data_IF_401742571709
#
_entry.id   IF_401742571709
#
_cell.length_a   1.000
_cell.length_b   1.000
_cell.length_c   1.000
_cell.angle_alpha   90.00
_cell.angle_beta   90.00
_cell.angle_gamma   90.00
#
_symmetry.space_group_name_H-M   'P 1'
#
loop_
_entity.id
_entity.type
_entity.pdbx_description
1 polymer ?
#
# COMPACT_ATOMS: atom_id res chain seq x y z
N UNK A 1 -52.04 19.58 29.30
CA UNK A 1 -51.09 19.39 27.61
C UNK A 1 -51.59 18.80 26.80
N UNK A 2 -51.67 18.92 26.02
CA UNK A 2 -52.57 18.54 24.80
C UNK A 2 -51.31 17.76 23.90
N UNK A 3 -51.31 16.38 24.03
CA UNK A 3 -50.47 15.22 22.91
C UNK A 3 -50.57 15.09 22.13
N UNK A 4 -51.50 16.00 21.20
CA UNK A 4 -51.39 16.59 19.63
C UNK A 4 -50.60 17.24 18.78
N UNK A 5 -50.37 18.17 20.34
CA UNK A 5 -49.94 19.43 19.18
C UNK A 5 -47.73 18.97 19.36
N UNK A 6 -47.62 18.31 20.02
CA UNK A 6 -46.29 17.72 19.86
C UNK A 6 -45.90 16.65 18.62
N UNK A 7 -47.09 16.25 18.04
CA UNK A 7 -46.80 15.51 16.86
C UNK A 7 -46.74 16.71 15.55
N UNK A 8 -47.31 17.78 15.50
CA UNK A 8 -47.44 18.80 14.26
C UNK A 8 -45.84 19.36 14.30
N UNK A 9 -45.16 19.37 15.22
CA UNK A 9 -44.27 20.20 15.57
C UNK A 9 -42.52 19.11 15.18
N UNK A 10 -42.66 17.74 15.19
CA UNK A 10 -41.85 16.54 15.08
C UNK A 10 -41.58 16.88 13.48
N UNK A 11 -42.38 16.61 12.83
CA UNK A 11 -42.53 16.69 11.22
C UNK A 11 -41.70 17.50 10.41
N UNK A 12 -40.75 18.38 11.03
CA UNK A 12 -40.20 19.13 9.74
C UNK A 12 -38.37 19.22 10.08
N UNK A 13 -38.14 18.21 10.86
CA UNK A 13 -36.25 18.01 10.76
C UNK A 13 -35.80 16.64 10.12
N UNK A 14 -37.15 15.77 9.61
CA UNK A 14 -36.52 14.69 9.04
C UNK A 14 -35.78 14.66 7.60
N UNK A 15 -35.87 15.74 7.00
CA UNK A 15 -35.77 15.85 5.55
C UNK A 15 -34.33 16.10 4.90
N UNK A 16 -33.36 16.01 5.82
CA UNK A 16 -31.54 16.82 5.52
C UNK A 16 -30.59 15.85 6.37
N UNK A 17 -31.42 14.42 6.18
CA UNK A 17 -30.51 12.98 7.07
C UNK A 17 -29.74 12.11 5.30
N UNK A 18 -30.48 12.62 4.14
CA UNK A 18 -30.85 11.05 3.55
C UNK A 18 -30.20 11.62 2.24
N UNK A 19 -28.68 12.32 2.39
CA UNK A 19 -27.36 12.91 1.28
C UNK A 19 -26.64 11.25 1.55
N UNK A 20 -27.10 10.51 0.09
CA UNK A 20 -26.48 9.60 0.16
C UNK A 20 -24.90 9.41 0.54
N UNK A 21 -23.99 9.22 1.54
CA UNK A 21 -22.92 9.21 1.42
C UNK A 21 -22.19 8.66 0.23
N UNK A 22 -21.46 9.56 -0.20
CA UNK A 22 -20.57 9.58 -1.55
C UNK A 22 -19.57 8.43 -0.91
N UNK A 23 -19.90 7.05 -1.01
CA UNK A 23 -18.54 6.49 -0.16
C UNK A 23 -17.50 6.28 -1.11
N UNK A 24 -16.61 6.92 -0.47
CA UNK A 24 -15.32 7.79 -0.60
C UNK A 24 -14.87 5.87 -0.83
N UNK A 25 -15.00 5.36 -2.12
CA UNK A 25 -14.32 4.14 -2.85
C UNK A 25 -13.08 4.41 -2.22
N UNK A 26 -12.91 3.02 -0.85
CA UNK A 26 -11.76 2.75 -0.52
C UNK A 26 -10.85 3.05 -1.42
N UNK A 27 -9.00 3.65 -0.89
CA UNK A 27 -8.20 4.00 -1.76
C UNK A 27 -7.70 2.45 -2.04
N UNK A 28 -7.68 2.18 -3.47
CA UNK A 28 -7.35 0.64 -3.53
C UNK A 28 -6.00 0.26 -3.24
N UNK A 29 -5.27 -0.31 -2.37
CA UNK A 29 -3.40 -0.47 -1.78
C UNK A 29 -3.31 -1.12 -3.62
N UNK A 30 -1.71 -0.47 -3.27
CA UNK A 30 -0.75 -1.11 -4.64
C UNK A 30 0.03 -1.92 -3.89
N UNK A 31 0.14 -3.02 -3.94
CA UNK A 31 1.40 -3.81 -3.54
C UNK A 31 2.55 -3.94 -4.32
N UNK A 32 3.69 -3.43 -3.50
CA UNK A 32 4.91 -3.66 -4.67
C UNK A 32 5.85 -4.06 -3.86
N UNK A 33 6.17 -5.52 -4.14
CA UNK A 33 7.38 -6.21 -3.79
C UNK A 33 8.74 -5.63 -3.77
N UNK A 34 9.49 -6.07 -2.51
CA UNK A 34 10.88 -5.56 -3.15
C UNK A 34 12.00 -6.58 -2.84
N UNK A 35 13.14 -7.07 -3.60
CA UNK A 35 14.36 -8.23 -3.05
C UNK A 35 15.42 -7.66 -2.90
N UNK A 36 16.08 -7.38 -1.76
CA UNK A 36 17.06 -6.46 -1.76
C UNK A 36 18.08 -7.69 -0.09
N UNK A 37 19.09 -7.28 -0.42
CA UNK A 37 20.05 -8.68 0.53
C UNK A 37 20.18 -7.51 1.50
N UNK A 38 19.28 -7.42 2.71
CA UNK A 38 19.42 -6.62 3.51
C UNK A 38 19.83 -7.04 4.94
N UNK A 39 20.02 -8.33 4.68
CA UNK A 39 21.16 -9.17 5.85
C UNK A 39 22.20 -9.89 5.05
N UNK A 40 23.41 -9.91 5.38
CA UNK A 40 24.58 -10.35 4.54
C UNK A 40 25.52 -9.66 4.34
N UNK A 41 26.57 -9.87 3.25
CA UNK A 41 27.58 -8.71 2.71
C UNK A 41 27.60 -7.82 2.13
N UNK A 42 26.24 -7.67 1.78
CA UNK A 42 25.90 -6.15 0.84
C UNK A 42 24.34 -5.47 2.16
N UNK A 43 24.87 -5.92 3.28
CA UNK A 43 23.59 -5.68 4.23
C UNK A 43 23.70 -3.65 3.89
N UNK A 44 24.61 -3.05 4.46
CA UNK A 44 25.08 -1.77 4.28
C UNK A 44 24.21 -1.06 3.15
N UNK A 45 24.82 -1.59 2.09
CA UNK A 45 24.15 -0.73 0.87
C UNK A 45 23.04 -1.02 0.37
N UNK A 46 22.80 -2.31 0.80
CA UNK A 46 20.99 -2.58 0.42
C UNK A 46 20.06 -1.79 1.29
N UNK A 47 20.81 -1.07 2.50
CA UNK A 47 19.88 -0.69 3.29
C UNK A 47 19.67 0.82 3.07
N UNK A 48 20.63 1.32 2.62
CA UNK A 48 21.01 2.59 1.87
C UNK A 48 19.87 2.66 0.33
N UNK A 49 19.89 1.41 0.12
CA UNK A 49 18.63 1.55 -1.66
C UNK A 49 17.31 1.34 -0.96
N UNK A 50 16.93 0.77 0.80
CA UNK A 50 15.48 0.66 1.43
C UNK A 50 15.39 1.38 1.65
N UNK A 51 16.46 2.58 2.34
CA UNK A 51 15.90 3.91 2.79
C UNK A 51 15.40 4.62 1.59
N UNK A 52 16.06 4.53 0.29
CA UNK A 52 15.70 5.61 -0.78
C UNK A 52 13.79 5.27 -1.58
N UNK A 53 13.88 3.68 -1.45
CA UNK A 53 12.20 3.01 -1.76
C UNK A 53 11.20 3.79 -0.75
N UNK A 54 11.70 3.63 0.70
CA UNK A 54 10.83 3.65 1.71
C UNK A 54 10.12 5.23 1.76
N UNK A 55 11.39 6.18 1.36
CA UNK A 55 11.10 7.88 1.27
C UNK A 55 10.48 7.67 0.25
N UNK A 56 10.81 7.66 -0.85
CA UNK A 56 9.48 7.55 -2.27
C UNK A 56 8.11 7.10 -2.14
N UNK A 57 7.99 5.89 -1.17
CA UNK A 57 6.80 5.14 -0.83
C UNK A 57 6.10 6.82 -0.05
N UNK A 58 6.58 6.72 0.98
CA UNK A 58 6.16 7.71 2.20
C UNK A 58 5.36 9.16 1.30
N UNK A 59 6.54 9.71 0.12
CA UNK A 59 6.02 11.22 -0.21
C UNK A 59 5.23 10.55 -1.47
N UNK A 60 5.07 9.78 -2.37
CA UNK A 60 3.72 8.91 -3.09
C UNK A 60 2.50 9.35 -2.18
N UNK A 61 2.66 8.34 -1.09
CA UNK A 61 1.56 8.00 0.22
C UNK A 61 1.24 9.76 0.39
N UNK A 62 2.31 10.62 0.89
CA UNK A 62 1.80 11.62 1.50
C UNK A 62 1.19 12.17 0.66
N UNK A 63 1.63 12.10 -0.49
CA UNK A 63 0.95 13.38 -1.75
C UNK A 63 -0.25 12.71 -2.15
N UNK A 64 -1.18 11.85 -1.86
CA UNK A 64 -2.40 11.24 -1.88
C UNK A 64 -2.40 10.61 -2.86
N UNK A 65 -1.29 9.23 -2.92
CA UNK A 65 -1.09 8.03 -3.77
C UNK A 65 -1.20 8.44 -4.78
N UNK A 66 -1.23 7.26 -5.78
CA UNK A 66 -1.54 7.35 -7.05
C UNK A 66 -2.32 7.90 -7.67
N UNK A 67 -2.62 8.80 -8.29
CA UNK A 67 -3.45 9.79 -8.92
C UNK A 67 -4.60 8.60 -10.06
N UNK A 68 -3.09 8.53 -10.91
CA UNK A 68 -3.56 7.43 -12.08
C UNK A 68 -4.97 6.14 -11.34
N UNK A 69 -5.06 6.00 -10.37
CA UNK A 69 -5.39 4.57 -9.99
C UNK A 69 -6.61 5.44 -8.43
N UNK A 70 -7.09 6.36 -8.58
CA UNK A 70 -8.27 7.10 -8.04
C UNK A 70 -7.35 7.93 -6.25
N UNK A 71 -5.91 7.32 -6.28
CA UNK A 71 -5.59 7.88 -4.80
C UNK A 71 -4.74 6.83 -3.95
N UNK A 72 -4.54 5.40 -4.92
CA UNK A 72 -4.14 4.57 -3.89
C UNK A 72 -2.79 4.49 -3.53
N UNK A 73 -3.01 3.76 -2.44
CA UNK A 73 -1.50 4.55 -1.85
C UNK A 73 -0.53 2.51 -2.02
N UNK A 74 0.81 3.03 -2.05
CA UNK A 74 1.84 2.06 -2.19
C UNK A 74 1.99 1.29 -0.40
N UNK A 75 1.81 -0.10 -0.89
CA UNK A 75 2.45 -1.10 0.18
C UNK A 75 3.56 -1.55 0.43
N UNK A 76 4.64 -1.65 0.51
CA UNK A 76 5.96 -2.05 0.48
C UNK A 76 6.05 -3.69 0.75
N UNK A 77 6.18 -4.80 0.52
CA UNK A 77 6.68 -5.85 0.98
C UNK A 77 7.98 -6.38 0.71
N UNK A 78 8.58 -6.48 1.73
CA UNK A 78 9.89 -7.19 1.78
C UNK A 78 10.08 -8.54 1.21
N UNK A 79 11.30 -8.61 0.87
CA UNK A 79 11.76 -10.10 0.95
C UNK A 79 13.50 -9.96 0.48
N UNK A 80 14.09 -10.59 1.64
CA UNK A 80 15.20 -10.74 2.11
C UNK A 80 16.36 -11.87 1.61
N UNK A 81 16.95 -11.47 0.03
CA UNK A 81 18.12 -12.53 -0.64
C UNK A 81 19.16 -13.12 -0.12
N UNK A 82 19.60 -12.09 0.84
CA UNK A 82 20.90 -12.28 1.41
C UNK A 82 21.84 -13.05 0.53
N UNK A 83 21.99 -12.03 -0.52
CA UNK A 83 23.37 -12.27 -1.48
C UNK A 83 23.08 -13.93 -2.12
N UNK A 84 22.15 -14.64 -1.77
CA UNK A 84 21.83 -16.09 -2.43
C UNK A 84 20.67 -16.08 -3.59
N UNK A 85 20.84 -16.83 -4.73
CA UNK A 85 20.18 -16.90 -5.71
C UNK A 85 19.02 -17.76 -5.39
N UNK A 86 18.79 -18.86 -4.62
CA UNK A 86 18.16 -19.85 -3.96
C UNK A 86 16.80 -18.88 -3.36
N UNK A 87 17.32 -17.86 -2.73
CA UNK A 87 16.51 -17.43 -1.58
C UNK A 87 15.52 -15.96 -2.35
N UNK A 88 16.66 -15.57 -3.26
CA UNK A 88 16.32 -14.52 -3.99
C UNK A 88 14.90 -15.57 -5.25
N UNK A 89 14.96 -16.53 -5.62
CA UNK A 89 13.56 -17.02 -6.09
C UNK A 89 12.83 -17.58 -5.57
N UNK A 90 13.07 -18.05 -3.86
CA UNK A 90 11.87 -18.07 -3.31
C UNK A 90 11.37 -16.97 -2.85
N UNK A 91 11.62 -16.20 -2.74
CA UNK A 91 11.38 -14.67 -1.86
C UNK A 91 10.41 -13.89 -3.28
N UNK A 92 10.92 -13.76 -4.34
CA UNK A 92 10.20 -13.61 -5.84
C UNK A 92 9.16 -14.03 -5.56
N UNK A 93 8.83 -15.88 -5.69
CA UNK A 93 7.51 -16.47 -5.98
C UNK A 93 6.77 -15.98 -4.95
N UNK A 94 7.20 -15.93 -3.66
CA UNK A 94 6.74 -15.65 -1.98
C UNK A 94 5.58 -14.44 -2.33
N UNK A 95 6.50 -13.20 -2.76
CA UNK A 95 5.53 -12.04 -3.44
C UNK A 95 4.56 -11.56 -4.68
N UNK A 96 5.03 -12.60 -5.46
CA UNK A 96 4.15 -13.13 -6.29
C UNK A 96 2.19 -13.45 -6.17
N UNK A 97 2.96 -14.25 -5.38
CA UNK A 97 1.50 -15.12 -4.31
C UNK A 97 1.05 -14.37 -3.13
N UNK A 98 1.63 -13.21 -2.92
CA UNK A 98 1.08 -12.65 -2.42
C UNK A 98 0.21 -11.53 -2.67
N UNK A 99 0.24 -11.53 -4.71
CA UNK A 99 -0.43 -10.24 -5.39
C UNK A 99 -0.03 -8.96 -5.22
N UNK A 100 1.70 -9.08 -5.25
CA UNK A 100 2.42 -7.92 -5.73
C UNK A 100 1.99 -7.63 -6.89
N UNK A 101 1.62 -5.81 -7.27
CA UNK A 101 1.78 -5.26 -8.82
C UNK A 101 2.83 -5.38 -9.43
N UNK A 102 4.13 -4.99 -8.80
CA UNK A 102 5.69 -4.60 -9.00
C UNK A 102 6.23 -5.61 -8.10
N UNK A 103 7.72 -5.97 -8.79
CA UNK A 103 8.76 -6.21 -8.06
C UNK A 103 9.87 -5.40 -8.19
N UNK A 104 10.13 -4.75 -7.38
CA UNK A 104 11.75 -4.18 -7.38
C UNK A 104 12.93 -4.83 -6.98
N UNK A 105 14.08 -4.51 -7.67
CA UNK A 105 15.35 -5.71 -7.56
C UNK A 105 15.43 -6.20 -8.56
N UNK A 106 16.32 -7.67 -8.39
CA UNK A 106 17.20 -7.77 -7.03
C UNK A 106 18.59 -6.64 -7.32
N UNK A 107 19.13 -6.85 -6.16
CA UNK A 107 20.41 -5.68 -5.36
C UNK A 107 21.70 -6.08 -6.93
N UNK A 108 21.62 -7.11 -6.56
CA UNK A 108 23.13 -8.06 -6.98
C UNK A 108 22.85 -8.75 -8.63
N UNK A 109 23.51 -8.38 -9.47
CA UNK A 109 23.76 -9.02 -11.14
C UNK A 109 23.70 -10.40 -10.45
N UNK A 110 24.17 -11.60 -9.79
CA UNK A 110 24.01 -12.39 -9.34
C UNK A 110 22.60 -13.09 -9.33
N UNK A 111 21.84 -12.33 -8.28
CA UNK A 111 20.77 -12.24 -8.22
C UNK A 111 19.56 -12.61 -9.60
N UNK A 112 20.27 -11.58 -10.08
CA UNK A 112 19.16 -10.63 -11.20
C UNK A 112 19.32 -12.07 -12.80
N UNK A 113 20.25 -12.58 -12.94
CA UNK A 113 20.72 -13.15 -14.08
C UNK A 113 20.71 -14.83 -13.26
N UNK A 114 20.13 -15.50 -12.91
CA UNK A 114 19.65 -16.67 -12.39
C UNK A 114 18.10 -17.24 -12.68
#
# INVERSE_FOLDING_TARGET
MNRRAFLKSAGAVAALGAVPSIGRAQAKEVKVGYILPVTGPLAFEAQLSLNGLQLAADEINSAGGIKALGGAKLTLLPGDTQNKVELGNSEAARLIDQGISVLIGPFSSLVAYS
#
